data_IF_421208498656
#
_entry.id   IF_421208498656
#
_cell.length_a   1.000
_cell.length_b   1.000
_cell.length_c   1.000
_cell.angle_alpha   90.00
_cell.angle_beta   90.00
_cell.angle_gamma   90.00
#
_symmetry.space_group_name_H-M   'P 1'
#
loop_
_entity.id
_entity.type
_entity.pdbx_description
1 polymer ?
#
# COMPACT_ATOMS: atom_id res chain seq x y z
N UNK A 1 -7.16 11.50 16.18
CA UNK A 1 -7.37 10.32 15.84
C UNK A 1 -7.91 9.81 14.38
N UNK A 2 -7.38 9.35 13.53
CA UNK A 2 -7.87 9.06 12.34
C UNK A 2 -9.62 8.64 11.81
N UNK A 3 -10.13 9.03 11.02
CA UNK A 3 -11.33 8.39 10.82
C UNK A 3 -11.38 6.92 10.54
N UNK A 4 -12.86 6.51 11.07
CA UNK A 4 -12.85 5.38 11.18
C UNK A 4 -13.86 5.30 9.57
N UNK A 5 -14.11 4.73 8.77
CA UNK A 5 -14.33 4.88 7.20
C UNK A 5 -14.77 3.41 6.63
N UNK A 6 -15.55 3.19 5.97
CA UNK A 6 -15.93 2.17 5.05
C UNK A 6 -16.23 2.52 3.29
N UNK A 7 -15.44 1.53 2.83
CA UNK A 7 -15.25 1.50 1.41
C UNK A 7 -15.80 -0.20 1.07
N UNK A 8 -15.43 -0.50 -0.31
CA UNK A 8 -16.29 -1.09 -0.95
C UNK A 8 -15.53 -3.01 -0.08
N UNK A 9 -14.22 -3.01 0.22
CA UNK A 9 -13.99 -3.78 0.57
C UNK A 9 -14.04 -4.04 2.70
N UNK A 10 -14.63 -3.13 2.94
CA UNK A 10 -15.30 -3.62 4.46
C UNK A 10 -14.37 -1.83 5.31
N UNK A 11 -14.32 -1.85 6.33
CA UNK A 11 -13.97 -0.64 6.98
C UNK A 11 -12.20 0.07 6.99
N UNK A 12 -12.19 0.95 7.08
CA UNK A 12 -10.59 1.37 6.57
C UNK A 12 -9.77 3.16 7.83
N UNK A 13 -9.20 3.42 8.05
CA UNK A 13 -9.00 4.64 8.57
C UNK A 13 -8.11 5.97 7.68
N UNK A 14 -8.42 6.48 7.66
CA UNK A 14 -8.16 8.00 6.83
C UNK A 14 -8.16 8.93 7.87
N UNK A 15 -7.31 10.00 6.71
CA UNK A 15 -7.37 11.74 7.17
C UNK A 15 -8.63 12.33 5.79
N UNK A 16 -9.09 12.78 6.39
CA UNK A 16 -10.02 13.56 5.53
C UNK A 16 -9.38 14.41 4.69
N UNK A 17 -9.64 15.40 3.49
CA UNK A 17 -8.59 15.76 2.51
C UNK A 17 -8.56 16.76 3.16
N UNK A 18 -8.92 17.41 3.96
CA UNK A 18 -8.68 18.36 4.87
C UNK A 18 -8.01 18.58 6.48
N UNK A 19 -7.41 16.94 6.66
CA UNK A 19 -6.82 16.65 7.68
C UNK A 19 -5.50 16.17 7.21
N UNK A 20 -5.03 15.98 8.18
CA UNK A 20 -3.85 15.10 8.08
C UNK A 20 -3.26 14.36 9.06
N UNK A 21 -2.78 13.11 9.51
CA UNK A 21 -2.03 12.40 10.75
C UNK A 21 -1.33 11.39 9.96
N UNK A 22 -0.74 10.90 11.20
CA UNK A 22 -0.21 9.64 11.37
C UNK A 22 -1.39 8.54 11.16
N UNK A 23 -1.52 6.86 10.87
CA UNK A 23 -2.16 6.29 11.87
C UNK A 23 -0.95 5.64 12.34
N UNK A 24 -2.10 4.81 13.48
CA UNK A 24 -1.50 3.91 14.67
C UNK A 24 -0.61 2.27 13.57
N UNK A 25 -0.17 1.98 14.90
CA UNK A 25 0.01 0.27 13.95
C UNK A 25 -1.18 -0.71 13.86
N UNK A 26 -2.21 -0.33 14.42
CA UNK A 26 -3.68 -0.75 14.59
C UNK A 26 -4.35 -0.76 13.59
N UNK A 27 -4.31 0.85 13.12
CA UNK A 27 -5.58 1.40 12.24
C UNK A 27 -4.64 0.90 10.83
N UNK A 28 -3.29 0.83 10.76
CA UNK A 28 -2.54 0.83 9.27
C UNK A 28 -2.39 -1.05 9.48
N UNK A 29 -2.89 -1.56 10.51
CA UNK A 29 -3.08 -3.25 10.38
C UNK A 29 -5.01 -3.60 9.51
N UNK A 30 -5.41 -2.53 9.77
CA UNK A 30 -7.14 -2.82 9.57
C UNK A 30 -7.11 -2.48 7.56
N UNK A 31 -6.22 -1.05 7.17
CA UNK A 31 -6.04 -0.64 6.41
C UNK A 31 -5.06 -1.39 5.30
N UNK A 32 -3.58 -2.34 6.13
CA UNK A 32 -3.31 -3.40 5.17
C UNK A 32 -4.11 -4.76 4.50
N UNK A 33 -5.34 -4.85 5.34
CA UNK A 33 -6.59 -6.01 5.01
C UNK A 33 -6.84 -5.53 4.39
N UNK A 34 -7.48 -4.51 3.91
CA UNK A 34 -8.29 -3.68 3.21
C UNK A 34 -7.74 -3.75 1.83
N UNK A 35 -6.48 -3.13 1.64
CA UNK A 35 -5.45 -3.71 0.34
C UNK A 35 -5.51 -4.24 -0.28
N UNK A 36 -4.95 -5.30 0.53
CA UNK A 36 -4.48 -6.85 0.23
C UNK A 36 -6.36 -7.66 -0.69
N UNK A 37 -7.20 -7.43 0.54
CA UNK A 37 -8.55 -7.81 -0.43
C UNK A 37 -9.18 -7.28 -1.58
N UNK A 38 -8.60 -5.73 -1.62
CA UNK A 38 -8.35 -5.08 -2.85
C UNK A 38 -7.88 -5.80 -3.87
N UNK A 39 -6.65 -5.56 -3.70
CA UNK A 39 -5.62 -5.65 -4.68
C UNK A 39 -5.12 -7.73 -5.01
N UNK A 40 -5.76 -8.45 -4.30
CA UNK A 40 -6.00 -9.88 -4.45
C UNK A 40 -6.83 -10.20 -5.40
N UNK A 41 -8.24 -9.23 -5.25
CA UNK A 41 -9.20 -9.15 -5.98
C UNK A 41 -8.53 -9.10 -7.60
N UNK A 42 -7.99 -8.36 -7.70
CA UNK A 42 -7.18 -7.42 -9.14
C UNK A 42 -6.28 -8.63 -9.16
N UNK A 43 -5.79 -9.63 -9.06
CA UNK A 43 -5.04 -10.58 -9.49
C UNK A 43 -3.68 -10.61 -9.02
N UNK A 44 -3.21 -9.58 -7.86
CA UNK A 44 -1.90 -8.86 -7.60
C UNK A 44 -1.36 -10.67 -6.73
N UNK A 45 -0.34 -10.63 -6.15
CA UNK A 45 0.93 -11.83 -5.78
C UNK A 45 0.87 -11.39 -4.29
N UNK A 46 0.90 -11.98 -3.26
CA UNK A 46 0.69 -11.22 -1.94
C UNK A 46 2.30 -10.58 -1.73
N UNK A 47 3.59 -11.24 -2.48
CA UNK A 47 4.85 -10.75 -2.56
C UNK A 47 4.84 -9.08 -2.81
N UNK A 48 3.95 -8.77 -3.89
CA UNK A 48 3.79 -7.34 -4.84
C UNK A 48 3.02 -6.43 -3.75
N UNK A 49 2.02 -7.02 -3.13
CA UNK A 49 1.51 -6.31 -2.21
C UNK A 49 2.01 -5.86 -0.85
N UNK A 50 2.43 -6.77 -0.28
CA UNK A 50 3.63 -6.61 1.01
C UNK A 50 4.26 -5.90 0.70
N UNK A 51 5.13 -5.63 -0.41
CA UNK A 51 6.21 -4.77 -0.78
C UNK A 51 5.61 -3.17 -1.06
N UNK A 52 4.48 -3.34 -1.73
CA UNK A 52 3.57 -1.86 -1.72
C UNK A 52 3.26 -1.38 -0.54
N UNK A 53 2.95 -2.52 0.79
CA UNK A 53 2.38 -1.77 2.33
C UNK A 53 3.89 -1.27 2.98
N UNK A 54 5.18 -1.88 2.59
CA UNK A 54 5.83 -1.27 3.31
C UNK A 54 6.35 -0.03 2.81
N UNK A 55 6.40 -0.07 1.42
CA UNK A 55 6.86 1.57 0.96
C UNK A 55 5.38 2.42 1.43
N UNK A 56 4.41 2.15 1.00
CA UNK A 56 2.84 3.05 1.66
C UNK A 56 3.14 3.08 3.32
N UNK A 57 3.55 2.24 3.85
CA UNK A 57 4.16 2.64 5.43
C UNK A 57 4.93 4.01 6.09
N UNK A 58 5.81 3.97 4.68
CA UNK A 58 7.64 5.03 5.02
C UNK A 58 6.63 6.33 4.16
N UNK A 59 5.81 5.87 3.61
CA UNK A 59 5.35 7.40 2.87
C UNK A 59 4.35 7.98 3.55
N UNK A 60 2.89 7.44 3.62
CA UNK A 60 1.57 7.62 4.56
C UNK A 60 1.36 7.17 5.75
N UNK A 61 2.43 5.94 6.11
CA UNK A 61 1.82 5.36 7.22
C UNK A 61 0.63 4.62 7.07
N UNK A 62 0.43 4.66 5.64
CA UNK A 62 -0.76 3.35 5.01
C UNK A 62 -2.49 4.67 4.99
N UNK A 63 -1.95 5.81 4.76
CA UNK A 63 -3.27 6.57 5.26
C UNK A 63 -4.03 7.39 4.00
N UNK A 64 -4.44 6.97 3.69
CA UNK A 64 -5.24 7.13 1.72
C UNK A 64 -5.90 8.67 1.61
N UNK A 65 -5.37 9.64 3.03
CA UNK A 65 -5.94 11.30 3.65
C UNK A 65 -4.73 11.97 3.73
N UNK A 66 -3.28 11.01 3.38
CA UNK A 66 -2.10 11.74 4.17
C UNK A 66 -1.14 12.84 3.21
N UNK A 67 -1.33 14.32 3.67
CA UNK A 67 -0.50 15.12 3.44
C UNK A 67 0.87 15.31 3.45
N UNK A 68 2.05 15.32 2.87
CA UNK A 68 2.89 15.38 3.41
C UNK A 68 3.57 16.45 4.43
N UNK A 69 4.30 16.10 5.18
CA UNK A 69 4.82 16.56 6.59
C UNK A 69 3.27 17.12 7.55
N UNK A 70 2.13 16.61 7.01
CA UNK A 70 1.10 16.98 7.82
C UNK A 70 1.00 18.03 7.43
N UNK A 71 1.28 19.08 5.88
CA UNK A 71 0.99 20.15 5.60
C UNK A 71 -0.44 20.11 4.66
N UNK A 72 -1.30 20.10 5.24
CA UNK A 72 -2.61 20.10 4.47
C UNK A 72 -3.05 21.45 3.76
N UNK A 73 -3.49 21.26 2.63
CA UNK A 73 -3.50 21.80 0.85
C UNK A 73 -2.59 22.44 0.53
N UNK A 74 -1.49 21.32 0.84
CA UNK A 74 0.08 21.69 0.14
C UNK A 74 0.43 21.20 -1.23
N UNK A 75 -0.45 21.71 -1.68
CA UNK A 75 -0.71 20.85 -3.70
C UNK A 75 0.92 20.67 -4.38
N UNK A 76 1.85 21.42 -3.96
CA UNK A 76 3.20 21.12 -4.49
C UNK A 76 4.07 20.16 -3.99
N UNK A 77 3.48 19.71 -2.54
CA UNK A 77 3.66 18.76 -1.56
C UNK A 77 3.09 17.44 -2.35
N UNK A 78 3.81 16.07 -1.57
CA UNK A 78 3.19 14.80 -1.91
C UNK A 78 1.33 14.65 -1.50
N UNK A 79 0.47 13.57 -1.78
CA UNK A 79 -0.15 13.31 -1.01
C UNK A 79 -0.84 11.43 -1.20
N UNK A 80 -1.70 11.40 -0.45
CA UNK A 80 -2.28 9.70 -0.39
C UNK A 80 -1.27 8.77 -0.67
N UNK A 81 -1.79 7.31 -0.39
CA UNK A 81 -1.24 6.34 -0.29
C UNK A 81 0.30 6.17 -0.24
N UNK A 82 0.79 7.06 -1.41
CA UNK A 82 2.41 6.52 -2.01
C UNK A 82 2.90 8.16 -2.23
N UNK A 83 1.99 9.03 -2.08
CA UNK A 83 2.90 10.26 -2.13
C UNK A 83 2.67 11.23 -3.04
N UNK A 84 1.57 11.13 -3.73
CA UNK A 84 2.19 11.23 -5.54
C UNK A 84 1.89 12.75 -5.27
N UNK A 85 3.68 13.00 -5.96
CA UNK A 85 3.81 14.72 -5.67
C UNK A 85 4.40 14.47 -7.48
N UNK A 86 3.40 17.04 -7.63
CA UNK A 86 2.96 16.87 -6.87
C UNK A 86 1.73 16.66 -6.35
N UNK A 87 0.69 16.91 -5.61
CA UNK A 87 -0.03 16.50 -4.85
C UNK A 87 -1.44 16.54 -6.45
N UNK A 88 -1.15 17.62 -6.95
CA UNK A 88 -2.36 17.64 -8.37
C UNK A 88 -1.94 16.43 -9.35
N UNK A 89 -0.99 16.16 -9.29
CA UNK A 89 -0.71 14.72 -10.00
C UNK A 89 -1.97 13.52 -9.65
N UNK A 90 -2.55 13.65 -8.78
CA UNK A 90 -3.65 12.68 -7.98
C UNK A 90 -4.83 13.35 -8.05
N UNK A 91 -5.05 14.54 -7.43
CA UNK A 91 -5.90 15.26 -7.16
C UNK A 91 -6.84 15.87 -8.61
N UNK A 92 -5.93 16.23 -9.27
CA UNK A 92 -6.58 16.28 -10.95
C UNK A 92 -7.23 15.51 -11.80
N UNK A 93 -6.33 13.98 -11.69
CA UNK A 93 -6.98 12.76 -12.36
C UNK A 93 -7.93 12.21 -11.27
N UNK A 94 -8.41 12.34 -10.22
CA UNK A 94 -9.49 11.90 -9.06
C UNK A 94 -10.83 12.67 -10.02
N UNK A 95 -10.75 14.08 -10.54
CA UNK A 95 -11.46 14.96 -10.77
C UNK A 95 -11.58 14.37 -11.95
N UNK A 96 -11.07 14.18 -12.75
CA UNK A 96 -11.50 13.65 -14.93
C UNK A 96 -11.87 12.41 -14.57
N UNK A 97 -11.59 11.67 -13.52
CA UNK A 97 -12.18 10.28 -13.80
C UNK A 97 -13.46 10.37 -12.82
N UNK A 98 -14.10 11.42 -12.72
CA UNK A 98 -15.07 11.84 -11.81
C UNK A 98 -15.16 11.18 -10.27
N UNK A 99 -13.79 10.48 -9.74
CA UNK A 99 -14.39 10.67 -7.81
C UNK A 99 -14.27 11.85 -7.58
N UNK A 100 -15.24 12.22 -6.06
CA UNK A 100 -15.21 13.16 -5.46
C UNK A 100 -14.69 13.51 -4.01
N UNK A 101 -13.97 12.63 -3.97
CA UNK A 101 -13.16 12.31 -2.27
C UNK A 101 -11.63 11.66 -3.08
N UNK A 102 -10.59 12.51 -2.86
CA UNK A 102 -9.11 11.95 -2.85
C UNK A 102 -8.97 11.32 -1.71
N UNK A 103 -9.78 11.50 -0.58
CA UNK A 103 -8.75 10.68 0.72
C UNK A 103 -9.74 9.58 0.31
N UNK A 104 -10.55 8.96 -0.11
CA UNK A 104 -10.88 7.97 -0.22
C UNK A 104 -9.98 6.73 -0.71
N UNK A 105 -10.28 5.29 0.22
CA UNK A 105 -9.05 4.18 -0.01
C UNK A 105 -9.39 3.77 -1.52
N UNK A 106 -10.49 3.36 -1.48
CA UNK A 106 -11.08 2.90 -2.92
C UNK A 106 -10.62 3.72 -3.73
N UNK A 107 -10.80 5.22 -4.20
CA UNK A 107 -9.98 6.21 -5.16
C UNK A 107 -8.29 6.38 -4.80
N UNK A 108 -7.56 5.86 -4.14
CA UNK A 108 -6.41 5.66 -4.22
C UNK A 108 -5.96 4.26 -4.80
N UNK A 109 -6.65 3.28 -4.43
CA UNK A 109 -6.43 1.96 -4.99
C UNK A 109 -6.44 1.85 -6.50
N UNK A 110 -7.80 2.78 -7.12
CA UNK A 110 -7.92 2.81 -8.80
C UNK A 110 -6.78 3.64 -8.97
N UNK A 111 -6.32 4.82 -8.74
CA UNK A 111 -5.01 5.43 -9.24
C UNK A 111 -4.30 4.35 -9.11
N UNK A 112 -3.57 3.50 -8.31
CA UNK A 112 -2.49 2.10 -8.77
C UNK A 112 -2.75 1.52 -9.22
N UNK A 113 -4.15 1.37 -9.59
CA UNK A 113 -4.48 0.24 -10.70
C UNK A 113 -4.72 1.19 -12.01
N UNK A 114 -5.00 2.04 -12.49
CA UNK A 114 -4.86 2.92 -13.56
C UNK A 114 -3.47 2.82 -14.01
N UNK A 115 -2.67 2.89 -12.89
CA UNK A 115 -0.97 3.74 -13.44
C UNK A 115 0.18 2.22 -13.93
N UNK A 116 -0.98 0.79 -13.05
CA UNK A 116 -0.40 -0.22 -13.31
C UNK A 116 -0.81 -0.70 -15.14
N UNK A 117 -2.39 -0.25 -14.96
CA UNK A 117 -2.75 -0.82 -16.58
C UNK A 117 -2.49 0.40 -17.47
N UNK A 118 -2.02 1.38 -17.45
CA UNK A 118 -1.43 2.45 -18.67
C UNK A 118 -0.30 2.26 -18.74
N UNK A 119 1.00 1.80 -17.74
CA UNK A 119 2.14 2.24 -17.84
C UNK A 119 3.13 3.26 -17.09
N UNK A 120 1.47 3.89 -16.30
CA UNK A 120 2.08 5.79 -16.05
C UNK A 120 2.72 5.22 -14.62
N UNK A 121 3.93 6.31 -14.22
CA UNK A 121 4.66 6.32 -12.89
C UNK A 121 5.93 4.75 -13.28
N UNK A 122 5.79 4.09 -13.32
CA UNK A 122 6.69 2.98 -13.50
C UNK A 122 7.87 3.16 -13.88
N UNK A 123 9.17 3.05 -14.23
CA UNK A 123 10.22 3.62 -14.92
C UNK A 123 11.01 2.51 -14.46
N UNK A 124 10.98 1.46 -15.41
CA UNK A 124 12.33 0.39 -14.93
C UNK A 124 13.76 1.10 -15.00
N UNK A 125 14.43 0.90 -14.12
CA UNK A 125 16.20 0.87 -14.04
C UNK A 125 16.68 -0.50 -14.17
N UNK A 126 18.18 -0.31 -14.61
CA UNK A 126 19.24 -1.11 -14.85
C UNK A 126 19.19 -2.15 -13.73
N UNK A 127 18.86 -1.80 -12.92
CA UNK A 127 18.87 -2.54 -11.41
C UNK A 127 17.31 -3.75 -11.29
N UNK A 128 16.37 -2.97 -11.82
CA UNK A 128 15.32 -4.00 -11.70
C UNK A 128 14.23 -3.55 -13.03
N UNK A 129 14.85 -4.19 -14.07
CA UNK A 129 14.38 -4.13 -15.96
C UNK A 129 13.08 -5.38 -15.88
N UNK A 130 12.32 -4.51 -15.07
CA UNK A 130 10.95 -5.15 -15.11
C UNK A 130 9.59 -4.31 -14.86
N UNK A 131 8.54 -4.44 -15.81
CA UNK A 131 7.46 -3.87 -15.76
C UNK A 131 6.61 -3.62 -14.13
N UNK A 132 5.78 -2.74 -14.14
CA UNK A 132 4.74 -2.86 -12.87
C UNK A 132 3.91 -3.93 -12.90
N UNK A 133 2.97 -4.68 -13.66
CA UNK A 133 3.00 -6.25 -14.00
C UNK A 133 3.53 -7.19 -13.32
N UNK A 134 5.09 -7.31 -13.51
CA UNK A 134 5.73 -7.88 -13.46
C UNK A 134 5.72 -8.24 -11.71
N UNK A 135 6.10 -6.80 -11.06
CA UNK A 135 6.40 -6.20 -9.77
C UNK A 135 4.68 -6.57 -9.13
N UNK A 136 3.80 -6.09 -9.72
CA UNK A 136 2.33 -7.16 -8.60
C UNK A 136 2.37 -8.48 -8.97
N UNK A 137 2.42 -8.85 -9.77
CA UNK A 137 2.06 -10.37 -10.25
C UNK A 137 3.09 -11.77 -10.05
N UNK A 138 4.53 -11.12 -9.66
CA UNK A 138 5.50 -12.12 -9.46
C UNK A 138 5.66 -12.87 -8.59
N UNK A 139 5.91 -14.16 -8.50
CA UNK A 139 5.95 -15.03 -7.84
C UNK A 139 7.35 -15.72 -7.63
N UNK A 140 8.52 -15.31 -7.85
CA UNK A 140 10.01 -15.43 -8.34
C UNK A 140 10.63 -14.67 -7.48
N UNK A 141 10.35 -13.45 -7.42
CA UNK A 141 11.25 -12.31 -7.11
C UNK A 141 10.95 -12.40 -5.33
N UNK A 142 11.72 -11.96 -4.85
CA UNK A 142 11.44 -11.81 -3.12
C UNK A 142 11.01 -10.52 -2.80
N UNK A 143 10.17 -10.85 -1.42
CA UNK A 143 9.36 -9.28 -1.06
C UNK A 143 10.43 -7.89 -1.04
N UNK A 144 11.61 -8.38 -0.55
CA UNK A 144 12.96 -7.58 -0.58
C UNK A 144 12.94 -7.05 -1.85
N UNK A 145 13.12 -7.80 -2.94
CA UNK A 145 13.61 -6.93 -4.43
C UNK A 145 12.69 -6.16 -4.59
N UNK A 146 11.22 -6.58 -4.75
CA UNK A 146 10.11 -6.11 -4.85
C UNK A 146 10.01 -5.01 -4.34
N UNK A 147 9.79 -4.69 -3.12
CA UNK A 147 10.33 -3.39 -1.96
C UNK A 147 11.35 -2.16 -2.79
N UNK A 148 12.51 -3.03 -3.02
CA UNK A 148 13.64 -2.11 -3.76
C UNK A 148 13.13 -1.50 -5.06
N UNK A 149 12.75 -2.04 -5.95
CA UNK A 149 12.18 -1.63 -6.97
C UNK A 149 10.96 -0.65 -7.45
N UNK A 150 9.81 -0.88 -6.25
CA UNK A 150 9.20 0.03 -6.18
C UNK A 150 9.25 1.54 -5.70
N UNK A 151 10.33 1.62 -4.56
CA UNK A 151 11.02 2.63 -4.57
C UNK A 151 11.80 3.55 -5.33
N UNK A 152 12.81 2.93 -6.13
CA UNK A 152 13.43 3.16 -7.44
C UNK A 152 12.47 3.08 -9.05
N UNK A 153 11.80 2.34 -9.23
CA UNK A 153 11.19 2.59 -10.25
C UNK A 153 9.68 3.70 -10.52
N UNK A 154 9.31 3.56 -8.86
CA UNK A 154 8.23 4.06 -8.79
C UNK A 154 8.09 5.55 -8.08
N UNK A 155 8.82 5.08 -6.87
CA UNK A 155 8.53 6.68 -6.22
C UNK A 155 9.49 7.81 -6.42
N UNK A 156 11.13 7.19 -6.74
CA UNK A 156 12.25 7.64 -6.78
C UNK A 156 12.38 8.73 -6.11
N UNK A 157 13.00 8.65 -4.94
CA UNK A 157 12.62 10.13 -3.93
C UNK A 157 14.62 9.98 -3.94
N UNK A 158 14.49 11.62 -3.79
CA UNK A 158 16.00 11.76 -3.64
C UNK A 158 16.84 11.03 -3.25
N UNK A 159 16.55 10.84 -1.77
CA UNK A 159 17.46 9.84 -0.92
C UNK A 159 17.44 8.29 -1.19
N UNK A 160 17.72 7.89 -2.33
CA UNK A 160 18.01 5.91 -2.83
C UNK A 160 19.06 5.39 -2.20
N UNK A 161 19.55 5.65 -1.10
CA UNK A 161 20.91 5.21 -0.73
C UNK A 161 20.41 3.52 -0.03
N UNK A 162 21.78 3.01 0.30
CA UNK A 162 21.22 1.17 0.67
C UNK A 162 20.24 1.43 2.36
N UNK A 163 20.81 2.52 2.69
CA UNK A 163 19.75 2.49 4.10
C UNK A 163 18.04 2.64 4.00
N UNK A 164 18.05 3.68 3.03
CA UNK A 164 16.69 3.67 2.88
C UNK A 164 15.75 2.24 2.04
N UNK A 165 16.57 1.62 1.01
CA UNK A 165 16.25 0.77 -0.03
C UNK A 165 16.04 -0.52 1.34
N UNK A 166 16.53 -0.88 2.37
CA UNK A 166 16.60 -1.78 3.24
C UNK A 166 15.58 -1.07 4.02
N UNK A 167 15.60 -0.11 4.59
CA UNK A 167 14.04 0.29 5.26
C UNK A 167 12.47 -0.52 4.78
N UNK A 168 12.99 0.36 3.46
CA UNK A 168 11.50 -0.19 2.68
C UNK A 168 11.37 -2.04 2.89
N UNK A 169 12.38 -2.50 2.57
CA UNK A 169 12.33 -3.83 2.27
C UNK A 169 11.92 -4.99 3.97
N UNK A 170 12.34 -4.11 5.04
CA UNK A 170 12.36 -4.45 6.42
C UNK A 170 10.67 -4.59 6.70
N UNK A 171 10.14 -3.22 6.36
CA UNK A 171 8.76 -2.70 6.63
C UNK A 171 7.91 -4.14 5.33
N UNK A 172 8.30 -3.80 4.13
CA UNK A 172 7.49 -5.25 3.03
C UNK A 172 7.31 -6.70 4.11
N UNK A 173 8.46 -6.91 4.54
CA UNK A 173 8.53 -8.28 4.81
C UNK A 173 8.39 -8.22 5.86
N UNK A 174 7.76 -7.42 7.48
CA UNK A 174 7.17 -7.42 8.21
C UNK A 174 5.60 -7.65 8.12
N UNK A 175 4.79 -7.20 6.53
CA UNK A 175 3.87 -7.08 6.46
C UNK A 175 3.29 -8.31 5.57
N UNK A 176 4.68 -8.69 4.50
CA UNK A 176 4.46 -10.37 4.01
C UNK A 176 4.63 -11.28 5.17
N UNK A 177 5.21 -11.45 6.28
CA UNK A 177 4.80 -12.23 7.79
C UNK A 177 3.49 -11.68 8.05
N UNK A 178 2.98 -10.79 7.79
CA UNK A 178 1.86 -10.16 8.89
C UNK A 178 0.66 -11.40 8.20
N UNK A 179 -0.47 -11.76 9.03
CA UNK A 179 -0.95 -13.11 8.56
C UNK A 179 -2.55 -12.24 7.67
N UNK A 180 -2.47 -11.46 6.49
CA UNK A 180 -3.47 -11.06 5.87
C UNK A 180 -4.45 -12.16 4.95
N UNK A 181 -5.69 -11.89 5.38
CA UNK A 181 -6.81 -12.46 5.31
C UNK A 181 -6.97 -13.69 5.23
N UNK A 182 -6.38 -14.07 7.13
CA UNK A 182 -7.06 -14.44 7.80
C UNK A 182 -8.19 -14.28 8.78
N UNK A 183 -9.27 -14.97 8.74
CA UNK A 183 -10.26 -14.24 9.70
C UNK A 183 -9.52 -14.33 11.47
N UNK A 184 -9.19 -13.36 11.56
CA UNK A 184 -8.49 -13.19 13.33
C UNK A 184 -10.04 -13.22 14.06
N UNK A 185 -10.80 -14.00 14.41
CA UNK A 185 -12.14 -14.87 14.78
C UNK A 185 -11.70 -13.86 16.23
N UNK A 186 -12.84 -12.82 16.27
CA UNK A 186 -12.98 -12.55 17.70
C UNK A 186 -13.02 -13.33 18.95
N UNK A 187 -11.53 -13.44 19.45
CA UNK A 187 -12.00 -14.09 20.32
C UNK A 187 -12.43 -13.56 21.42
N UNK A 188 -13.90 -14.08 21.79
CA UNK A 188 -14.73 -13.82 22.83
C UNK A 188 -15.30 -15.14 22.96
N UNK A 189 -14.29 -15.97 24.56
CA UNK A 189 -14.70 -17.12 24.84
C UNK A 189 -15.66 -17.62 24.06
N UNK A 190 -15.31 -18.80 23.89
CA UNK A 190 -16.00 -20.19 23.81
C UNK A 190 -15.17 -21.82 23.66
N UNK A 191 -14.64 -21.99 24.46
CA UNK A 191 -13.96 -23.55 24.32
C UNK A 191 -14.56 -24.74 22.82
N UNK A 192 -13.89 -24.72 22.16
CA UNK A 192 -14.37 -25.28 20.64
C UNK A 192 -13.13 -25.75 20.05
N UNK A 193 -12.37 -27.08 20.09
CA UNK A 193 -11.89 -28.05 19.24
C UNK A 193 -10.91 -27.38 17.91
N UNK A 194 -10.31 -26.75 18.03
CA UNK A 194 -9.31 -26.70 16.58
C UNK A 194 -8.94 -27.45 15.58
N UNK A 195 -9.08 -26.87 14.17
CA UNK A 195 -8.14 -27.43 13.47
C UNK A 195 -7.43 -26.05 12.89
N UNK A 196 -5.72 -26.59 13.31
CA UNK A 196 -4.66 -25.83 12.62
C UNK A 196 -4.18 -26.33 11.63
N UNK A 197 -4.70 -25.33 10.54
CA UNK A 197 -4.08 -25.51 8.98
C UNK A 197 -2.81 -24.61 9.11
N UNK A 198 -1.47 -25.67 9.43
CA UNK A 198 -0.48 -25.28 10.03
C UNK A 198 0.14 -24.75 8.28
N UNK A 199 0.69 -23.50 7.54
CA UNK A 199 1.16 -23.84 5.82
C UNK A 199 2.49 -24.63 6.21
N UNK A 200 2.24 -25.54 5.49
CA UNK A 200 3.14 -26.58 4.96
C UNK A 200 4.31 -25.97 4.06
N UNK A 201 5.50 -25.29 4.65
CA UNK A 201 6.62 -25.10 4.06
C UNK A 201 6.89 -26.24 3.36
N UNK A 202 7.01 -25.42 1.87
CA UNK A 202 7.70 -26.71 0.52
C UNK A 202 8.68 -25.98 0.70
N UNK A 203 9.85 -27.00 1.25
CA UNK A 203 11.17 -26.84 0.51
C UNK A 203 11.51 -27.47 -0.56
N UNK A 204 11.57 -27.10 -1.74
CA UNK A 204 12.73 -27.74 -2.64
C UNK A 204 14.38 -26.65 -3.03
#
# INVERSE_FOLDING_TARGET
>A
MANKRTGVYGTYYGSYYTESEALTTAEMKVNAEYIYKSLTAQGWNIKGISALLGNMQAESTINPGRWQSDNVNNTSGGYGLVQWTPATNYTVWVTQCGYTDPSEMDTNISRISYELENGEQWIATNSYDYSFKTFATSTDKSVSELAKAFLLNYERPADQSVSVQNYRSELANTWYNYPMGEDIGSSEGGSGSGITTKRKGFNF
#
